data_IF_108093863530
#
_entry.id   IF_108093863530
#
_cell.length_a   1.000
_cell.length_b   1.000
_cell.length_c   1.000
_cell.angle_alpha   90.00
_cell.angle_beta   90.00
_cell.angle_gamma   90.00
#
_symmetry.space_group_name_H-M   'P 1'
#
loop_
_entity.id
_entity.type
_entity.pdbx_description
1 polymer ?
#
# COMPACT_ATOMS: atom_id res chain seq x y z
N UNK A 1 17.41 15.22 -20.98
CA UNK A 1 16.17 15.20 -20.33
C UNK A 1 15.49 14.15 -19.60
N UNK A 2 14.80 15.62 -19.10
CA UNK A 2 14.01 15.67 -17.70
C UNK A 2 13.31 13.87 -17.76
N UNK A 3 13.84 13.14 -16.70
CA UNK A 3 12.43 12.50 -16.01
C UNK A 3 11.31 13.17 -15.45
N UNK A 4 10.51 13.73 -15.93
CA UNK A 4 9.35 14.52 -15.24
C UNK A 4 8.47 13.39 -14.19
N UNK A 5 9.27 13.38 -13.18
CA UNK A 5 8.55 12.44 -12.17
C UNK A 5 7.35 13.30 -11.51
N UNK A 6 5.97 12.86 -12.10
CA UNK A 6 5.11 13.84 -12.35
C UNK A 6 4.70 13.97 -11.02
N UNK A 7 5.60 15.64 -10.51
CA UNK A 7 5.44 15.66 -8.53
C UNK A 7 4.24 16.12 -8.07
N UNK A 8 3.03 16.32 -8.91
CA UNK A 8 1.29 16.14 -8.18
C UNK A 8 0.61 15.42 -8.47
N UNK A 9 0.85 14.34 -9.13
CA UNK A 9 -0.53 13.44 -9.07
C UNK A 9 -0.52 12.59 -8.48
N UNK A 10 -1.54 12.56 -7.99
CA UNK A 10 -2.45 11.66 -7.26
C UNK A 10 -2.87 9.91 -7.83
N UNK A 11 -2.08 8.93 -7.18
CA UNK A 11 -2.16 7.88 -7.77
C UNK A 11 -3.02 6.48 -6.75
N UNK A 12 -3.68 6.02 -7.01
CA UNK A 12 -4.14 4.66 -6.48
C UNK A 12 -3.07 3.89 -6.15
N UNK A 13 -3.09 3.15 -5.38
CA UNK A 13 -1.66 2.51 -4.42
C UNK A 13 -2.49 1.45 -3.71
N UNK A 14 -1.85 0.19 -3.71
CA UNK A 14 -2.36 -0.39 -2.74
C UNK A 14 -1.59 -0.48 -1.18
N UNK A 15 -2.72 -1.18 -0.33
CA UNK A 15 -2.72 -0.59 1.52
C UNK A 15 -1.51 -1.84 1.74
N UNK A 16 -1.85 -3.15 1.16
CA UNK A 16 -1.39 -4.84 1.15
C UNK A 16 -0.55 -4.36 -0.46
N UNK A 17 0.27 -4.97 -0.82
CA UNK A 17 1.04 -4.87 -1.89
C UNK A 17 0.62 -6.01 -3.16
N UNK A 18 0.32 -6.19 -4.30
CA UNK A 18 0.42 -7.66 -4.69
C UNK A 18 1.25 -8.31 -4.65
N UNK A 19 2.50 -7.61 -4.72
CA UNK A 19 3.58 -8.96 -4.13
C UNK A 19 3.43 -9.40 -3.10
N UNK A 20 2.95 -9.18 -1.92
CA UNK A 20 2.69 -9.29 -0.65
C UNK A 20 1.45 -10.37 -0.84
N UNK A 21 0.45 -10.08 -1.49
CA UNK A 21 -0.74 -11.15 -1.63
C UNK A 21 -0.32 -12.28 -2.71
N UNK A 22 0.51 -11.88 -3.71
CA UNK A 22 0.96 -13.53 -4.61
C UNK A 22 2.27 -13.88 -4.03
N UNK A 23 2.46 -13.73 -3.06
CA UNK A 23 3.77 -14.27 -2.42
C UNK A 23 3.08 -14.73 -1.37
N UNK A 24 2.07 -14.90 -0.55
CA UNK A 24 1.97 -15.77 0.37
C UNK A 24 1.58 -16.79 -0.04
N UNK A 25 2.26 -17.93 0.50
CA UNK A 25 1.87 -19.49 -0.23
C UNK A 25 0.22 -19.83 0.71
N UNK A 26 -0.29 -19.08 1.99
CA UNK A 26 -1.79 -19.95 2.28
C UNK A 26 -2.58 -19.09 1.21
N UNK A 27 -2.07 -17.89 0.88
CA UNK A 27 -3.07 -17.02 -0.44
C UNK A 27 -3.38 -18.06 -1.29
N UNK A 28 -2.07 -18.74 -1.85
CA UNK A 28 -2.44 -19.74 -2.63
C UNK A 28 -2.86 -21.19 -2.46
N UNK A 29 -2.69 -21.56 -1.33
CA UNK A 29 -3.22 -22.80 -0.53
C UNK A 29 -4.94 -22.73 -0.47
N UNK A 30 -5.40 -21.81 -0.22
CA UNK A 30 -6.78 -21.52 0.54
C UNK A 30 -8.02 -20.85 -0.61
N UNK A 31 -7.27 -19.85 -1.24
CA UNK A 31 -8.17 -19.21 -2.18
C UNK A 31 -7.36 -19.58 -3.84
N UNK A 32 -8.82 -19.21 -4.25
CA UNK A 32 -8.26 -19.39 -5.75
C UNK A 32 -8.16 -17.84 -6.42
N UNK A 33 -7.51 -17.77 -7.79
CA UNK A 33 -7.05 -16.58 -8.63
C UNK A 33 -8.02 -15.42 -8.64
N UNK A 34 -9.33 -15.75 -8.42
CA UNK A 34 -10.01 -14.66 -8.96
C UNK A 34 -10.81 -14.07 -7.47
N UNK A 35 -10.12 -15.05 -6.31
CA UNK A 35 -10.39 -13.79 -5.07
C UNK A 35 -9.43 -13.59 -4.49
N UNK A 36 -8.41 -13.76 -4.84
CA UNK A 36 -6.72 -12.94 -4.69
C UNK A 36 -7.07 -11.75 -5.94
N UNK A 37 -7.33 -11.87 -6.68
CA UNK A 37 -7.72 -10.68 -7.70
C UNK A 37 -8.69 -9.85 -6.63
N UNK A 38 -10.02 -10.37 -6.54
CA UNK A 38 -10.47 -9.36 -6.05
C UNK A 38 -10.27 -8.88 -4.69
N UNK A 39 -9.69 -9.30 -3.79
CA UNK A 39 -9.09 -8.83 -2.51
C UNK A 39 -7.83 -7.71 -2.78
N UNK A 40 -7.13 -7.45 -3.60
CA UNK A 40 -5.90 -6.84 -4.65
C UNK A 40 -6.92 -5.69 -4.91
N UNK A 41 -8.02 -5.59 -5.59
CA UNK A 41 -8.87 -4.43 -5.99
C UNK A 41 -9.76 -3.94 -5.27
N UNK A 42 -9.83 -5.13 -3.96
CA UNK A 42 -10.94 -3.70 -3.23
C UNK A 42 -10.95 -2.51 -2.61
N UNK A 43 -12.15 -2.04 -2.64
CA UNK A 43 -11.35 -0.77 -2.16
C UNK A 43 -11.24 0.05 -1.16
N UNK A 44 -11.01 -0.84 0.00
CA UNK A 44 -10.34 -0.91 1.31
C UNK A 44 -8.74 -0.99 1.37
N UNK A 45 -8.63 -1.93 -0.08
CA UNK A 45 -7.20 -1.93 -0.60
C UNK A 45 -6.29 -0.83 -1.14
N UNK A 46 -7.24 -0.04 -2.04
CA UNK A 46 -6.85 1.07 -3.12
C UNK A 46 -7.08 2.36 -2.33
N UNK A 47 -6.20 3.06 -1.70
CA UNK A 47 -5.58 4.37 -1.38
C UNK A 47 -5.34 5.69 -2.23
N UNK A 48 -5.69 6.74 -2.13
CA UNK A 48 -4.64 7.86 -3.01
C UNK A 48 -3.42 8.55 -2.50
N UNK A 49 -2.11 7.80 -3.10
CA UNK A 49 -1.44 8.57 -2.69
C UNK A 49 -0.41 9.53 -3.53
N UNK A 50 -0.01 10.43 -3.08
CA UNK A 50 0.87 10.81 -4.39
C UNK A 50 2.24 10.27 -4.63
N UNK A 51 2.41 10.59 -6.15
CA UNK A 51 3.40 9.56 -6.92
C UNK A 51 4.70 9.50 -6.59
N UNK A 52 5.25 10.94 -5.88
CA UNK A 52 6.05 10.79 -5.11
C UNK A 52 6.24 9.45 -3.76
N UNK A 53 5.19 10.02 -2.77
CA UNK A 53 5.12 8.73 -1.79
C UNK A 53 4.80 7.10 -2.17
N UNK A 54 3.99 7.23 -3.63
CA UNK A 54 4.20 5.58 -3.96
C UNK A 54 5.09 4.93 -4.53
N UNK A 55 6.16 6.02 -5.67
CA UNK A 55 7.22 5.33 -5.83
C UNK A 55 8.34 5.65 -4.25
N UNK A 56 8.02 6.28 -3.20
CA UNK A 56 8.68 5.60 -1.89
C UNK A 56 8.61 4.44 -1.30
N UNK A 57 7.56 4.10 -1.67
CA UNK A 57 6.92 3.20 -0.85
C UNK A 57 6.82 1.59 -1.47
N UNK A 58 6.99 1.57 -2.85
CA UNK A 58 7.30 0.40 -3.62
C UNK A 58 6.41 -0.42 -3.47
N UNK A 59 7.39 -1.67 -2.40
CA UNK A 59 5.97 -2.81 -2.68
C UNK A 59 5.66 -3.45 -1.23
N UNK A 60 5.91 -2.36 -0.45
CA UNK A 60 5.90 -2.38 0.98
C UNK A 60 4.92 -2.37 1.26
N UNK A 61 4.22 -2.98 2.85
CA UNK A 61 2.88 -3.06 3.35
C UNK A 61 3.00 -0.23 3.38
N UNK A 62 1.64 -0.68 3.08
CA UNK A 62 1.49 0.99 3.33
C UNK A 62 1.38 2.07 4.90
N UNK A 63 1.50 0.73 6.01
CA UNK A 63 1.52 0.95 7.17
C UNK A 63 2.70 0.56 7.89
N UNK A 64 3.22 -0.33 7.06
CA UNK A 64 4.63 -0.61 7.35
C UNK A 64 5.59 0.55 7.27
N UNK A 65 5.40 0.83 6.28
CA UNK A 65 6.00 1.95 5.38
C UNK A 65 5.83 3.44 5.88
N UNK A 66 4.79 3.61 6.09
CA UNK A 66 4.30 5.08 6.49
C UNK A 66 5.09 4.95 8.05
N UNK A 67 4.85 4.17 9.11
CA UNK A 67 5.52 4.61 10.24
C UNK A 67 6.99 4.48 10.44
N UNK A 68 7.80 3.89 8.76
CA UNK A 68 9.44 3.82 9.64
C UNK A 68 9.65 5.32 9.44
N UNK A 69 10.47 5.08 10.44
CA UNK A 69 11.47 6.86 10.60
C UNK A 69 12.67 7.12 9.69
N UNK A 70 12.37 7.93 9.08
CA UNK A 70 14.09 8.89 8.47
C UNK A 70 14.87 9.33 9.59
N UNK A 71 15.64 8.75 9.39
CA UNK A 71 17.04 8.99 10.76
C UNK A 71 17.43 10.01 10.59
N UNK A 72 17.52 10.87 9.41
CA UNK A 72 18.04 12.24 9.03
C UNK A 72 16.90 13.14 9.79
N UNK A 73 15.66 12.87 9.39
CA UNK A 73 14.92 14.45 9.97
C UNK A 73 14.40 13.68 11.01
N UNK A 74 13.84 12.97 11.51
CA UNK A 74 13.22 11.99 13.32
C UNK A 74 11.72 11.81 12.83
N UNK A 75 11.69 12.04 11.55
CA UNK A 75 10.40 11.72 11.07
C UNK A 75 9.58 10.69 10.08
N UNK A 76 8.40 10.50 10.46
CA UNK A 76 7.82 8.82 9.71
C UNK A 76 7.50 9.17 8.20
N UNK A 77 7.81 8.49 7.47
CA UNK A 77 7.17 8.43 5.92
C UNK A 77 5.39 8.96 5.73
N UNK A 78 4.63 8.58 6.86
CA UNK A 78 3.28 9.50 7.03
C UNK A 78 3.55 11.42 7.55
N UNK A 79 4.58 11.10 8.32
CA UNK A 79 4.77 12.57 8.37
C UNK A 79 5.20 13.29 7.47
N UNK A 80 6.47 12.81 6.41
CA UNK A 80 7.36 13.64 5.56
C UNK A 80 6.24 13.81 4.18
N UNK A 81 5.00 13.07 3.90
CA UNK A 81 4.13 13.07 2.63
C UNK A 81 3.17 13.37 3.11
N UNK A 82 2.71 13.58 4.29
CA UNK A 82 1.30 14.40 4.94
C UNK A 82 0.15 13.18 5.20
N UNK A 83 0.22 12.34 5.45
CA UNK A 83 -0.51 10.95 5.55
C UNK A 83 -1.21 11.64 6.96
N UNK A 84 -2.40 11.27 6.66
CA UNK A 84 -3.12 10.93 8.08
C UNK A 84 -3.63 9.90 8.09
N UNK A 85 -2.97 9.35 9.06
CA UNK A 85 -2.52 7.47 9.63
C UNK A 85 -3.88 7.34 9.89
N UNK A 86 -4.84 7.92 10.57
CA UNK A 86 -6.08 7.85 11.21
C UNK A 86 -7.33 8.08 9.96
N UNK A 87 -6.72 8.22 9.33
CA UNK A 87 -7.75 8.22 7.62
C UNK A 87 -7.53 7.11 7.16
N UNK A 88 -6.52 6.41 7.20
CA UNK A 88 -5.94 5.21 6.56
C UNK A 88 -6.98 3.45 7.40
N UNK A 89 -7.37 3.14 6.70
CA UNK A 89 -8.57 1.86 7.51
C UNK A 89 -7.67 0.45 6.78
N UNK A 90 -7.14 0.48 7.89
CA UNK A 90 -6.07 -1.17 7.76
C UNK A 90 -6.98 -1.80 7.03
N UNK A 91 -6.68 -2.43 6.27
CA UNK A 91 -7.03 -3.35 4.77
C UNK A 91 -6.74 -4.85 6.00
N UNK A 92 -7.70 -6.05 6.30
CA UNK A 92 -7.66 -6.72 6.77
C UNK A 92 -8.01 -8.08 6.10
N UNK A 93 -7.30 -8.70 6.11
CA UNK A 93 -8.29 -10.21 4.46
C UNK A 93 -8.71 -11.16 6.02
N UNK A 94 -9.74 -10.74 6.09
CA UNK A 94 -10.43 -11.83 7.16
C UNK A 94 -10.87 -13.11 6.69
N UNK A 95 -10.22 -14.26 7.12
CA UNK A 95 -10.20 -15.32 6.47
C UNK A 95 -11.41 -16.78 6.91
N UNK A 96 -12.34 -15.52 6.82
CA UNK A 96 -13.66 -16.27 7.23
C UNK A 96 -14.79 -15.68 6.44
N UNK A 97 -15.30 -15.92 5.38
CA UNK A 97 -16.35 -15.73 4.79
C UNK A 97 -16.75 -17.09 3.89
N UNK A 98 -16.80 -18.11 3.73
CA UNK A 98 -17.05 -19.43 3.17
C UNK A 98 -18.24 -20.05 3.94
#
# INVERSE_FOLDING_TARGET
MERGAGKNKAQLDHVISLKEIDRDPNMHLFLDDAIRAEIANHPDNLKWLDASANASKGDRDLMEWGKEIDLKTGKTNFEKYGIDEKKLKKFTIQPNQT
#
